data_IF_468477186072
#
_entry.id   IF_468477186072
#
_cell.length_a   1.000
_cell.length_b   1.000
_cell.length_c   1.000
_cell.angle_alpha   90.00
_cell.angle_beta   90.00
_cell.angle_gamma   90.00
#
_symmetry.space_group_name_H-M   'P 1'
#
loop_
_entity.id
_entity.type
_entity.pdbx_description
1 polymer ?
#
# COMPACT_ATOMS: atom_id res chain seq x y z
N UNK A 1 -3.58 -3.40 8.67
CA UNK A 1 -2.37 -4.75 9.59
C UNK A 1 -1.68 -5.33 7.73
N UNK A 2 -2.82 -6.54 7.13
CA UNK A 2 -2.77 -7.24 6.60
C UNK A 2 -1.85 -6.87 5.14
N UNK A 3 -2.28 -5.31 4.72
CA UNK A 3 -1.75 -5.02 3.75
C UNK A 3 -0.06 -4.68 3.86
N UNK A 4 0.19 -3.99 4.69
CA UNK A 4 1.73 -4.05 5.25
C UNK A 4 2.47 -5.18 5.53
N UNK A 5 1.60 -6.56 5.84
CA UNK A 5 2.52 -7.65 5.83
C UNK A 5 2.69 -7.98 4.50
N UNK A 6 2.02 -8.31 3.56
CA UNK A 6 1.67 -8.55 2.32
C UNK A 6 2.84 -7.65 1.65
N UNK A 7 3.24 -6.48 2.08
CA UNK A 7 4.28 -5.52 1.84
C UNK A 7 5.40 -5.86 1.51
N UNK A 8 5.78 -6.39 3.26
CA UNK A 8 7.13 -6.96 3.51
C UNK A 8 7.33 -8.19 3.25
N UNK A 9 6.72 -8.69 3.30
CA UNK A 9 6.89 -10.23 2.90
C UNK A 9 7.40 -10.89 1.59
N UNK A 10 6.18 -10.13 0.83
CA UNK A 10 6.38 -10.61 -0.73
C UNK A 10 7.41 -9.36 -1.81
N UNK A 11 6.93 -7.92 -1.61
CA UNK A 11 7.22 -6.97 -2.33
C UNK A 11 8.43 -6.39 -2.04
N UNK A 12 9.29 -6.57 -0.83
CA UNK A 12 10.74 -6.40 -0.31
C UNK A 12 11.50 -7.73 -1.05
N UNK A 13 11.31 -8.71 -1.33
CA UNK A 13 11.42 -9.91 -2.00
C UNK A 13 11.71 -9.73 -3.66
N UNK A 14 10.83 -8.74 -4.36
CA UNK A 14 10.76 -8.56 -5.48
C UNK A 14 12.10 -7.44 -5.60
N UNK A 15 12.98 -8.26 -6.88
CA UNK A 15 13.82 -7.95 -7.29
C UNK A 15 13.80 -7.18 -9.04
N UNK A 16 12.44 -7.52 -9.56
CA UNK A 16 12.41 -6.71 -11.15
C UNK A 16 11.17 -6.19 -10.86
N UNK A 17 10.90 -5.10 -11.59
CA UNK A 17 10.25 -4.00 -11.31
C UNK A 17 8.61 -4.74 -12.36
N UNK A 18 8.83 -5.70 -13.19
CA UNK A 18 7.82 -6.23 -13.58
C UNK A 18 6.75 -7.30 -12.28
N UNK A 19 7.50 -7.48 -11.81
CA UNK A 19 7.32 -8.38 -10.83
C UNK A 19 6.67 -7.51 -9.57
N UNK A 20 7.12 -6.05 -9.13
CA UNK A 20 6.53 -4.98 -8.42
C UNK A 20 5.38 -4.76 -9.07
N UNK A 21 5.18 -4.16 -10.28
CA UNK A 21 3.54 -4.18 -10.69
C UNK A 21 3.03 -5.12 -10.81
N UNK A 22 3.27 -6.30 -10.90
CA UNK A 22 1.84 -7.06 -10.71
C UNK A 22 1.70 -7.57 -9.25
N UNK A 23 2.43 -6.96 -8.48
CA UNK A 23 1.71 -7.15 -7.16
C UNK A 23 1.08 -6.09 -6.59
N UNK A 24 1.51 -5.15 -7.40
CA UNK A 24 0.89 -3.57 -6.86
C UNK A 24 -0.18 -4.14 -7.48
N UNK A 25 -0.85 -4.52 -8.40
CA UNK A 25 -2.09 -4.55 -9.28
C UNK A 25 -3.31 -6.22 -8.92
N UNK A 26 -1.90 -6.62 -8.60
CA UNK A 26 -2.56 -8.10 -7.62
C UNK A 26 -3.37 -7.72 -6.44
N UNK A 27 -2.21 -6.89 -5.51
CA UNK A 27 -3.03 -6.09 -4.35
C UNK A 27 -4.44 -5.34 -4.64
N UNK A 28 -4.40 -4.37 -5.30
CA UNK A 28 -5.78 -3.45 -6.12
C UNK A 28 -6.53 -3.68 -6.11
N UNK A 29 -5.94 -5.36 -6.99
CA UNK A 29 -7.94 -6.26 -7.33
C UNK A 29 -8.49 -7.36 -6.00
N UNK A 30 -7.46 -7.31 -4.97
CA UNK A 30 -7.98 -8.27 -3.65
C UNK A 30 -8.30 -7.45 -2.88
N UNK A 31 -8.23 -6.22 -2.77
CA UNK A 31 -8.42 -5.30 -1.97
C UNK A 31 -10.26 -4.94 -2.36
N UNK A 32 -10.28 -4.66 -3.69
CA UNK A 32 -11.45 -4.38 -4.18
C UNK A 32 -12.36 -5.51 -4.18
N UNK A 33 -11.74 -6.63 -4.50
CA UNK A 33 -12.67 -7.96 -4.51
C UNK A 33 -13.41 -8.40 -2.64
N UNK A 34 -12.19 -8.32 -1.87
CA UNK A 34 -12.26 -8.71 -0.62
C UNK A 34 -13.12 -7.88 0.29
N UNK A 35 -12.52 -6.40 0.17
CA UNK A 35 -12.83 -5.10 1.10
C UNK A 35 -14.13 -4.37 0.40
N UNK A 36 -14.12 -4.14 -0.98
CA UNK A 36 -14.97 -3.41 -1.63
C UNK A 36 -14.80 -1.52 -1.44
N UNK A 37 -13.13 -1.48 -1.15
CA UNK A 37 -12.31 -0.50 -1.43
C UNK A 37 -10.99 -0.45 -2.44
N UNK A 38 -11.26 1.07 -2.91
CA UNK A 38 -10.10 1.48 -3.57
C UNK A 38 -9.20 1.33 -2.60
N UNK A 39 -7.78 1.05 -3.25
CA UNK A 39 -6.33 1.18 -2.67
C UNK A 39 -6.54 2.48 -2.48
N UNK A 40 -6.22 3.22 -3.42
CA UNK A 40 -6.01 4.60 -4.01
C UNK A 40 -6.88 5.22 -2.34
N UNK A 41 -8.05 5.27 -1.55
CA UNK A 41 -8.78 5.76 -0.74
C UNK A 41 -8.42 5.29 0.75
N UNK A 42 -7.75 3.65 0.62
CA UNK A 42 -7.48 3.30 2.03
C UNK A 42 -5.97 3.58 2.27
N UNK A 43 -5.14 4.24 1.35
CA UNK A 43 -3.71 4.93 1.25
C UNK A 43 -3.88 5.97 1.04
N UNK A 44 -5.03 6.87 0.76
CA UNK A 44 -5.07 8.28 0.58
C UNK A 44 -4.09 9.62 1.22
N UNK A 45 -4.33 8.73 2.75
CA UNK A 45 -3.37 9.56 3.85
C UNK A 45 -2.13 9.43 3.59
N UNK A 46 -1.18 8.80 2.51
CA UNK A 46 -0.33 8.49 1.94
C UNK A 46 0.66 8.95 0.65
N UNK A 47 -0.86 9.20 0.21
CA UNK A 47 -0.29 10.15 -1.28
C UNK A 47 -0.25 11.40 -1.07
N UNK A 48 1.29 11.90 -1.55
CA UNK A 48 2.01 13.07 -1.33
C UNK A 48 1.67 14.00 -2.00
N UNK A 49 0.48 14.45 -2.22
CA UNK A 49 -0.12 15.39 -2.93
C UNK A 49 -0.53 15.14 -4.50
N UNK A 50 -0.64 14.31 -4.78
CA UNK A 50 -0.75 13.24 -6.13
C UNK A 50 -2.22 12.49 -5.94
N UNK A 51 -2.86 12.79 -7.21
CA UNK A 51 -4.64 12.21 -6.60
C UNK A 51 -4.31 10.32 -6.65
N UNK A 52 -2.89 9.82 -7.30
CA UNK A 52 -3.10 8.48 -7.22
C UNK A 52 -1.69 7.49 -5.99
N UNK A 53 -2.22 6.78 -5.50
CA UNK A 53 -1.43 6.34 -4.82
C UNK A 53 0.08 5.09 -5.02
N UNK A 54 1.15 5.65 -5.32
CA UNK A 54 2.05 4.59 -6.49
C UNK A 54 2.87 3.94 -5.05
N UNK A 55 3.55 2.83 -6.07
CA UNK A 55 4.29 2.07 -5.35
C UNK A 55 5.09 2.49 -4.50
N UNK A 56 6.01 3.69 -4.82
CA UNK A 56 6.73 4.56 -3.58
C UNK A 56 6.40 5.10 -2.33
N UNK A 57 4.88 5.58 -2.74
CA UNK A 57 4.46 6.05 -1.63
C UNK A 57 3.90 4.73 -0.74
N UNK A 58 3.57 3.93 -0.59
CA UNK A 58 3.31 2.46 -0.14
C UNK A 58 4.74 1.81 0.30
N UNK A 59 5.87 1.98 -0.35
CA UNK A 59 6.96 2.10 0.36
C UNK A 59 6.81 2.76 2.19
N UNK A 60 6.27 3.73 2.10
CA UNK A 60 6.21 4.27 3.50
C UNK A 60 5.04 3.36 4.21
N UNK A 61 4.25 2.79 3.67
CA UNK A 61 3.66 1.82 4.44
C UNK A 61 4.84 0.68 4.93
N UNK A 62 5.44 0.44 5.02
CA UNK A 62 6.68 -0.84 5.37
C UNK A 62 7.53 -0.19 6.32
N UNK A 63 7.46 1.05 6.23
CA UNK A 63 7.69 1.93 8.03
C UNK A 63 6.85 2.41 9.23
N UNK A 64 5.81 2.15 8.90
CA UNK A 64 4.85 2.08 9.58
C UNK A 64 4.16 4.11 9.43
N UNK A 65 3.15 3.78 9.47
CA UNK A 65 2.46 5.29 9.61
C UNK A 65 1.59 5.24 11.11
N UNK A 66 2.81 5.46 12.28
CA UNK A 66 2.33 5.48 13.49
C UNK A 66 1.93 6.93 14.05
N UNK A 67 1.85 7.40 13.64
CA UNK A 67 1.72 9.34 14.05
C UNK A 67 -0.06 9.41 13.81
N UNK A 68 -0.79 9.70 14.30
CA UNK A 68 -0.98 10.46 16.49
C UNK A 68 -1.70 9.43 16.83
N UNK A 69 -1.43 9.44 17.95
CA UNK A 69 -2.20 9.32 19.12
C UNK A 69 -3.62 10.58 19.10
N UNK A 70 -4.93 9.87 19.17
CA UNK A 70 -5.36 11.18 19.40
C UNK A 70 -5.27 11.70 21.06
N UNK A 71 -4.46 12.57 20.89
CA UNK A 71 -4.27 13.36 22.32
C UNK A 71 -4.93 14.59 22.36
N UNK A 72 -5.30 14.49 23.75
CA UNK A 72 -6.52 15.06 23.95
C UNK A 72 -6.59 16.69 23.74
#
# INVERSE_FOLDING_TARGET
MWLHEAFRVYYDRLIDDDDRTWFYETVKEVIKNELDIELNVLCANLAHNDEEVTLDDLRSLMFCDFVEPKGT
#
